data_IF_370786173626
#
_entry.id   IF_370786173626
#
_cell.length_a   1.000
_cell.length_b   1.000
_cell.length_c   1.000
_cell.angle_alpha   90.00
_cell.angle_beta   90.00
_cell.angle_gamma   90.00
#
_symmetry.space_group_name_H-M   'P 1'
#
loop_
_entity.id
_entity.type
_entity.pdbx_description
1 polymer ?
#
# COMPACT_ATOMS: atom_id res chain seq x y z
N UNK A 1 -1.32 1.06 41.75
CA UNK A 1 -1.82 0.17 40.50
C UNK A 1 -3.62 -0.06 40.70
N UNK A 2 -3.98 0.47 40.11
CA UNK A 2 -5.60 -0.13 40.09
C UNK A 2 -6.48 -0.89 38.65
N UNK A 3 -6.77 -1.86 38.89
CA UNK A 3 -6.77 -2.86 37.28
C UNK A 3 -8.22 -2.44 37.34
N UNK A 4 -8.51 -1.53 36.54
CA UNK A 4 -10.15 -1.22 35.72
C UNK A 4 -10.66 -2.38 35.31
N UNK A 5 -12.18 -2.65 35.52
CA UNK A 5 -12.37 -4.24 34.77
C UNK A 5 -13.30 -3.29 33.48
N UNK A 6 -13.43 -4.56 32.96
CA UNK A 6 -13.99 -4.33 31.37
C UNK A 6 -15.28 -3.76 31.54
N UNK A 7 -16.05 -3.71 32.74
CA UNK A 7 -17.23 -3.06 32.69
C UNK A 7 -17.21 -1.18 32.71
N UNK A 8 -16.46 -0.95 33.30
CA UNK A 8 -15.55 0.58 33.60
C UNK A 8 -15.15 1.23 32.29
N UNK A 9 -14.55 0.30 31.36
CA UNK A 9 -13.91 0.74 29.98
C UNK A 9 -15.38 1.02 28.97
N UNK A 10 -16.43 0.19 29.38
CA UNK A 10 -17.47 0.50 28.12
C UNK A 10 -18.23 1.44 28.78
N UNK A 11 -18.53 1.88 29.80
CA UNK A 11 -19.61 2.92 30.55
C UNK A 11 -18.36 4.78 30.12
N UNK A 12 -17.61 4.30 30.28
CA UNK A 12 -16.71 5.70 29.79
C UNK A 12 -17.06 5.98 28.10
N UNK A 13 -17.35 5.09 27.10
CA UNK A 13 -17.68 5.61 26.22
C UNK A 13 -18.99 5.58 25.43
N UNK A 14 -20.26 5.96 26.01
CA UNK A 14 -21.65 6.42 25.91
C UNK A 14 -22.45 7.57 26.65
N UNK A 15 -21.27 8.37 26.63
CA UNK A 15 -22.01 9.56 27.65
C UNK A 15 -21.45 10.88 27.07
N UNK A 16 -21.70 11.14 25.86
CA UNK A 16 -21.93 12.63 25.30
C UNK A 16 -23.21 13.10 23.88
N UNK A 17 -23.99 12.72 24.03
CA UNK A 17 -24.82 13.89 23.81
C UNK A 17 -25.34 14.06 24.43
N UNK A 18 -25.30 15.90 23.91
CA UNK A 18 -25.89 17.15 24.75
C UNK A 18 -24.54 17.87 25.55
N UNK A 19 -24.46 19.07 25.00
CA UNK A 19 -23.87 20.20 24.97
C UNK A 19 -23.93 21.00 23.85
N UNK A 20 -24.47 22.29 24.09
CA UNK A 20 -23.98 23.43 23.66
C UNK A 20 -22.82 23.61 23.44
N UNK A 21 -21.81 23.84 22.92
CA UNK A 21 -20.82 24.71 22.98
C UNK A 21 -20.20 25.77 21.79
N UNK A 22 -20.04 26.79 22.43
CA UNK A 22 -19.86 28.31 21.58
C UNK A 22 -18.69 27.54 21.08
N UNK A 23 -18.46 28.29 19.81
CA UNK A 23 -17.41 28.26 18.53
C UNK A 23 -15.65 28.34 19.44
N UNK A 24 -15.24 27.23 19.28
CA UNK A 24 -13.82 27.28 19.02
C UNK A 24 -13.39 26.73 18.14
N UNK A 25 -12.57 26.22 16.81
CA UNK A 25 -12.18 26.34 15.62
C UNK A 25 -11.45 25.29 15.96
N UNK A 26 -11.24 23.90 16.34
CA UNK A 26 -10.66 22.58 16.26
C UNK A 26 -11.22 21.63 14.89
N UNK A 27 -10.40 21.87 13.90
CA UNK A 27 -10.99 21.46 12.55
C UNK A 27 -10.92 19.55 12.91
N UNK A 28 -12.10 19.60 13.25
CA UNK A 28 -11.70 17.84 13.29
C UNK A 28 -11.84 17.57 11.74
N UNK A 29 -10.72 16.53 11.68
CA UNK A 29 -10.67 15.60 10.21
C UNK A 29 -11.35 14.80 10.47
N UNK A 30 -13.06 15.27 9.90
CA UNK A 30 -14.17 14.59 9.08
C UNK A 30 -13.50 13.59 7.92
N UNK A 31 -13.24 12.29 8.69
CA UNK A 31 -12.89 11.52 7.81
C UNK A 31 -13.77 11.16 6.31
N UNK A 32 -13.50 11.18 4.93
CA UNK A 32 -14.21 11.22 3.98
C UNK A 32 -14.61 9.36 4.37
N UNK A 33 -15.76 8.87 4.92
CA UNK A 33 -16.72 7.70 4.66
C UNK A 33 -16.68 6.85 3.01
N UNK A 34 -16.39 6.54 2.23
CA UNK A 34 -16.88 5.44 1.72
C UNK A 34 -18.17 6.18 0.84
N UNK A 35 -18.74 6.62 -0.30
CA UNK A 35 -19.85 7.21 -0.34
C UNK A 35 -20.82 5.74 -0.38
N UNK A 36 -22.19 5.67 -0.78
CA UNK A 36 -22.32 4.52 -0.94
C UNK A 36 -22.58 4.21 -2.09
N UNK A 37 -22.66 5.35 -3.13
CA UNK A 37 -22.13 5.02 -4.60
C UNK A 37 -20.54 4.47 -4.77
N UNK A 38 -19.73 4.81 -3.99
CA UNK A 38 -18.50 3.70 -3.83
C UNK A 38 -18.69 2.18 -3.29
N UNK A 39 -19.67 2.04 -2.93
CA UNK A 39 -19.79 0.85 -2.13
C UNK A 39 -20.93 0.19 -2.98
N UNK A 40 -21.27 0.53 -4.09
CA UNK A 40 -22.35 -0.02 -4.73
C UNK A 40 -21.41 -1.20 -5.85
N UNK A 41 -22.08 -2.15 -5.88
CA UNK A 41 -21.52 -3.22 -6.60
C UNK A 41 -21.41 -2.50 -7.92
N UNK A 42 -20.06 -2.92 -8.49
CA UNK A 42 -19.98 -2.70 -9.96
C UNK A 42 -19.76 -4.24 -10.77
N UNK A 43 -19.94 -4.11 -12.32
CA UNK A 43 -19.60 -4.90 -12.72
C UNK A 43 -18.55 -5.63 -12.46
N UNK A 44 -17.83 -6.66 -12.66
CA UNK A 44 -16.62 -7.60 -12.66
C UNK A 44 -15.87 -6.90 -13.78
N UNK A 45 -14.76 -7.03 -14.04
CA UNK A 45 -13.73 -6.28 -15.26
C UNK A 45 -14.21 -7.56 -16.31
N UNK A 46 -14.40 -6.86 -17.39
CA UNK A 46 -14.79 -8.35 -19.02
C UNK A 46 -13.62 -7.75 -19.31
N UNK A 47 -12.71 -8.29 -19.12
CA UNK A 47 -11.02 -8.46 -19.63
C UNK A 47 -10.50 -9.46 -19.94
N UNK A 48 -10.83 -10.16 -20.66
CA UNK A 48 -10.06 -11.22 -21.00
C UNK A 48 -8.47 -11.01 -21.09
N UNK A 49 -7.40 -11.53 -20.37
CA UNK A 49 -6.26 -11.45 -20.16
C UNK A 49 -5.78 -12.75 -20.44
N UNK A 50 -4.54 -12.63 -21.67
CA UNK A 50 -3.90 -13.94 -22.41
C UNK A 50 -2.61 -14.08 -20.88
N UNK A 51 -2.60 -15.74 -20.46
CA UNK A 51 -1.46 -15.53 -19.58
C UNK A 51 -0.13 -15.32 -20.42
N UNK A 52 0.80 -14.71 -19.55
CA UNK A 52 2.06 -14.71 -20.39
C UNK A 52 2.91 -15.58 -19.90
N UNK A 53 3.78 -16.18 -20.17
CA UNK A 53 5.08 -16.57 -19.66
C UNK A 53 5.85 -15.64 -18.83
N UNK A 54 5.98 -15.36 -17.92
CA UNK A 54 7.22 -14.50 -17.13
C UNK A 54 8.41 -15.13 -17.26
N UNK A 55 9.49 -15.10 -18.01
CA UNK A 55 10.98 -15.63 -17.69
C UNK A 55 11.10 -14.15 -16.95
N UNK A 56 10.70 -14.52 -15.72
CA UNK A 56 12.19 -13.53 -14.75
C UNK A 56 13.31 -13.96 -15.31
N UNK A 57 13.99 -13.07 -16.13
CA UNK A 57 15.48 -13.14 -16.15
C UNK A 57 16.30 -12.34 -15.27
N UNK A 58 17.08 -13.18 -14.93
CA UNK A 58 18.15 -12.12 -13.92
C UNK A 58 18.34 -10.71 -14.02
N UNK A 59 18.01 -10.08 -15.03
CA UNK A 59 18.64 -8.57 -15.32
C UNK A 59 16.85 -7.97 -15.45
N UNK A 60 16.11 -8.41 -15.48
CA UNK A 60 14.23 -7.93 -15.76
C UNK A 60 13.27 -8.36 -14.71
N UNK A 61 12.68 -7.26 -14.37
CA UNK A 61 11.29 -7.34 -13.83
C UNK A 61 10.10 -6.33 -14.19
N UNK A 62 9.29 -6.69 -14.72
CA UNK A 62 7.27 -5.18 -14.52
C UNK A 62 6.89 -6.07 -13.54
N UNK A 63 6.78 -5.11 -13.08
CA UNK A 63 5.63 -5.12 -11.73
C UNK A 63 4.55 -3.93 -11.37
N UNK A 64 3.50 -4.12 -10.58
CA UNK A 64 2.68 -2.90 -10.76
C UNK A 64 2.14 -2.51 -8.91
N UNK A 65 2.68 -1.71 -8.33
CA UNK A 65 2.05 -1.01 -7.05
C UNK A 65 0.77 -0.18 -6.97
N UNK A 66 0.10 -0.86 -6.30
CA UNK A 66 -1.20 -0.08 -5.75
C UNK A 66 -1.63 -0.66 -4.21
N UNK A 67 -2.06 0.56 -3.48
CA UNK A 67 -2.78 0.76 -2.29
C UNK A 67 -4.36 1.17 -2.47
N UNK A 68 -4.79 0.34 -1.24
CA UNK A 68 -6.17 0.88 -0.94
C UNK A 68 -7.36 0.84 -1.93
N UNK A 69 -7.14 -0.71 -2.38
CA UNK A 69 -8.52 -1.27 -3.43
C UNK A 69 -8.66 -1.91 -2.79
N UNK A 70 -9.17 -1.68 -1.34
CA UNK A 70 -10.52 -2.89 -0.76
C UNK A 70 -11.93 -2.32 -1.04
N UNK A 71 -12.40 -1.48 -1.32
CA UNK A 71 -13.85 -1.51 -1.25
C UNK A 71 -14.49 -2.34 -1.94
N UNK A 72 -13.92 -3.08 -3.10
CA UNK A 72 -14.83 -3.79 -4.04
C UNK A 72 -16.42 -2.91 -4.75
N UNK A 73 -15.64 -1.69 -4.75
CA UNK A 73 -16.75 -0.76 -5.34
C UNK A 73 -16.25 -0.13 -6.77
N UNK A 74 -16.90 0.64 -7.18
CA UNK A 74 -16.80 0.84 -8.86
C UNK A 74 -15.85 1.18 -9.29
N UNK A 75 -15.07 2.24 -8.30
CA UNK A 75 -13.55 2.71 -8.05
C UNK A 75 -12.59 1.89 -8.59
N UNK A 76 -12.73 0.79 -7.56
CA UNK A 76 -12.16 -0.21 -7.39
C UNK A 76 -11.40 -1.01 -8.34
N UNK A 77 -13.12 -1.33 -8.98
CA UNK A 77 -13.57 -2.52 -10.49
C UNK A 77 -12.68 -1.78 -11.72
N UNK A 78 -13.16 -0.08 -11.58
CA UNK A 78 -12.45 0.54 -13.01
C UNK A 78 -10.87 0.51 -12.91
N UNK A 79 -10.21 0.67 -11.60
CA UNK A 79 -8.89 0.84 -11.42
C UNK A 79 -8.04 -1.03 -11.98
N UNK A 80 -8.82 -1.93 -11.19
CA UNK A 80 -8.62 -3.25 -12.07
C UNK A 80 -8.74 -3.28 -13.21
N UNK A 81 -9.55 -3.12 -13.88
CA UNK A 81 -10.13 -3.09 -15.24
C UNK A 81 -8.87 -2.52 -16.30
N UNK A 82 -8.39 -1.35 -15.58
CA UNK A 82 -7.40 0.04 -15.87
C UNK A 82 -6.00 -1.12 -16.13
N UNK A 83 -5.81 -1.89 -15.03
CA UNK A 83 -4.66 -2.67 -14.64
C UNK A 83 -4.72 -4.15 -15.80
N UNK A 84 -5.99 -4.76 -15.85
CA UNK A 84 -6.03 -5.53 -16.92
C UNK A 84 -5.88 -5.48 -18.32
N UNK A 85 -6.36 -4.44 -18.44
CA UNK A 85 -6.25 -3.70 -19.64
C UNK A 85 -4.44 -3.32 -20.13
N UNK A 86 -4.29 -2.62 -19.27
CA UNK A 86 -2.50 -2.30 -19.76
C UNK A 86 -1.64 -3.67 -19.42
N UNK A 87 -1.92 -4.57 -18.83
CA UNK A 87 -1.26 -5.83 -18.69
C UNK A 87 -1.16 -6.25 -20.27
N UNK A 88 -2.26 -6.16 -20.83
CA UNK A 88 -2.76 -6.72 -22.53
C UNK A 88 -1.01 -5.87 -23.69
N UNK A 89 -0.95 -5.02 -23.03
CA UNK A 89 -0.23 -4.39 -23.67
C UNK A 89 1.61 -3.72 -23.26
N UNK A 90 1.65 -4.35 -21.72
CA UNK A 90 2.60 -4.01 -20.78
C UNK A 90 2.10 -5.18 -20.04
N UNK A 91 2.85 -6.16 -20.05
CA UNK A 91 2.82 -7.37 -18.98
C UNK A 91 3.56 -6.90 -17.91
N UNK A 92 3.09 -7.69 -17.02
CA UNK A 92 4.11 -7.52 -15.26
C UNK A 92 3.53 -8.94 -14.89
N UNK A 93 4.42 -9.49 -13.96
CA UNK A 93 4.02 -10.55 -13.38
C UNK A 93 4.26 -10.56 -11.81
N UNK A 94 4.16 -9.53 -10.90
CA UNK A 94 3.98 -8.90 -9.50
C UNK A 94 3.13 -7.77 -9.28
N UNK A 95 1.99 -7.83 -8.67
CA UNK A 95 1.35 -6.77 -8.07
C UNK A 95 1.81 -6.87 -6.27
N UNK A 96 2.22 -5.76 -6.44
CA UNK A 96 2.62 -5.34 -5.04
C UNK A 96 1.67 -4.30 -4.25
N UNK A 97 0.76 -5.24 -3.38
CA UNK A 97 -0.35 -4.16 -2.66
C UNK A 97 0.07 -3.50 -1.42
N UNK A 98 -0.13 -2.58 -1.08
CA UNK A 98 0.40 -1.38 -0.46
C UNK A 98 -0.64 -0.98 1.06
N UNK A 99 -1.33 -2.66 1.10
CA UNK A 99 -2.16 -2.64 2.04
C UNK A 99 -3.67 -2.30 2.13
N UNK A 100 -4.74 -2.16 2.83
CA UNK A 100 -6.33 -1.62 2.64
C UNK A 100 -6.57 -2.73 2.04
N UNK A 101 -6.39 -3.77 1.47
CA UNK A 101 -7.26 -4.59 0.53
C UNK A 101 -8.44 -5.16 1.24
N UNK A 102 -8.81 -4.87 2.58
CA UNK A 102 -10.26 -5.16 2.78
C UNK A 102 -10.98 -3.53 3.65
N UNK A 103 -11.85 -3.07 3.13
CA UNK A 103 -12.14 -1.98 4.22
C UNK A 103 -12.74 -2.22 5.24
N UNK A 104 -14.36 -2.94 4.99
CA UNK A 104 -15.01 -3.61 5.44
C UNK A 104 -15.09 -4.47 6.10
N UNK A 105 -15.56 -5.14 7.49
CA UNK A 105 -15.75 -6.42 7.50
C UNK A 105 -14.51 -7.65 7.71
N UNK A 106 -14.51 -8.67 7.54
CA UNK A 106 -14.30 -9.67 7.58
C UNK A 106 -13.85 -10.49 6.00
N UNK A 107 -12.16 -10.18 5.55
CA UNK A 107 -11.88 -10.45 4.42
C UNK A 107 -11.71 -12.20 3.90
N UNK A 108 -11.75 -13.50 4.81
CA UNK A 108 -12.45 -13.80 4.01
C UNK A 108 -14.34 -14.36 3.35
N UNK A 109 -15.14 -13.39 4.09
CA UNK A 109 -16.15 -13.07 3.63
C UNK A 109 -16.13 -12.58 2.60
N UNK A 110 -15.44 -11.64 1.93
CA UNK A 110 -15.73 -10.44 1.24
C UNK A 110 -14.47 -10.47 0.33
N UNK A 111 -13.65 -11.65 0.48
CA UNK A 111 -12.40 -11.92 -0.67
C UNK A 111 -12.80 -12.02 -1.85
N UNK A 112 -13.85 -12.28 -2.37
CA UNK A 112 -14.48 -12.55 -3.76
C UNK A 112 -14.98 -11.45 -4.36
N UNK A 113 -15.51 -10.36 -3.25
CA UNK A 113 -15.31 -9.25 -3.78
C UNK A 113 -15.48 -7.75 -3.67
N UNK A 114 -14.22 -7.98 -3.03
CA UNK A 114 -12.78 -6.89 -2.75
C UNK A 114 -11.45 -7.68 -3.54
N UNK A 115 -11.04 -8.80 -3.65
CA UNK A 115 -9.87 -8.99 -4.49
C UNK A 115 -10.20 -9.97 -5.66
N UNK A 116 -10.92 -10.92 -5.61
CA UNK A 116 -10.74 -12.22 -6.47
C UNK A 116 -11.48 -11.36 -7.70
N UNK A 117 -12.32 -11.29 -7.69
CA UNK A 117 -13.84 -10.21 -8.64
C UNK A 117 -13.02 -9.07 -9.15
N UNK A 118 -12.29 -8.49 -8.52
CA UNK A 118 -11.50 -7.09 -9.53
C UNK A 118 -10.50 -7.90 -9.98
N UNK A 119 -9.42 -8.25 -9.61
CA UNK A 119 -8.38 -8.87 -9.91
C UNK A 119 -8.16 -10.19 -10.64
N UNK A 120 -9.78 -10.82 -11.10
CA UNK A 120 -9.95 -11.91 -11.67
C UNK A 120 -9.15 -12.20 -12.82
N UNK A 121 -8.97 -11.49 -13.85
CA UNK A 121 -8.29 -11.55 -14.87
C UNK A 121 -6.58 -11.73 -14.91
N UNK A 122 -6.03 -10.62 -14.05
CA UNK A 122 -4.79 -10.84 -13.42
C UNK A 122 -4.78 -12.40 -12.82
N UNK A 123 -5.25 -12.79 -11.65
CA UNK A 123 -5.24 -13.87 -11.06
C UNK A 123 -5.23 -14.96 -12.12
N UNK A 124 -5.98 -15.08 -13.15
CA UNK A 124 -5.94 -16.20 -14.07
C UNK A 124 -4.82 -16.03 -15.57
N UNK A 125 -4.46 -15.15 -15.09
CA UNK A 125 -3.34 -15.14 -15.93
C UNK A 125 -1.78 -15.30 -15.49
N UNK A 126 -2.10 -15.87 -13.79
CA UNK A 126 -0.73 -16.27 -12.99
C UNK A 126 -0.28 -15.24 -12.62
N UNK A 127 -0.62 -14.01 -12.49
CA UNK A 127 0.22 -12.84 -11.59
C UNK A 127 0.34 -13.10 -10.33
N UNK A 128 1.67 -12.91 -9.96
CA UNK A 128 1.81 -12.70 -8.37
C UNK A 128 1.22 -11.70 -7.83
N UNK A 129 1.19 -11.82 -6.07
CA UNK A 129 0.41 -11.34 -5.41
C UNK A 129 1.54 -10.74 -4.20
N UNK A 130 1.71 -9.78 -3.59
CA UNK A 130 2.40 -9.45 -2.61
C UNK A 130 1.32 -8.39 -1.81
N UNK A 131 2.00 -8.85 -0.36
CA UNK A 131 1.06 -7.58 0.11
C UNK A 131 2.04 -7.25 1.43
N UNK A 132 2.11 -5.79 1.70
CA UNK A 132 2.14 -4.95 2.70
C UNK A 132 0.69 -4.64 3.74
N UNK A 133 0.49 -4.96 4.93
CA UNK A 133 -0.91 -4.56 6.07
C UNK A 133 -1.02 -3.40 5.47
N UNK A 134 -2.13 -2.82 5.80
CA UNK A 134 -2.84 -2.15 5.63
C UNK A 134 -3.67 -1.64 7.07
N UNK A 135 -4.10 -0.62 7.31
CA UNK A 135 -4.53 -0.35 9.42
C UNK A 135 -5.83 -0.87 8.84
N UNK A 136 -6.75 -1.07 7.95
CA UNK A 136 -8.02 -1.37 7.62
C UNK A 136 -7.85 -3.03 7.81
N UNK A 137 -6.88 -3.65 7.43
CA UNK A 137 -6.45 -5.09 7.52
C UNK A 137 -6.27 -5.39 8.33
N UNK A 138 -6.08 -4.56 9.39
CA UNK A 138 -5.58 -4.94 11.11
C UNK A 138 -6.74 -4.95 11.74
N UNK A 139 -7.15 -5.95 12.06
CA UNK A 139 -8.62 -6.36 12.76
C UNK A 139 -8.73 -5.72 13.85
N UNK A 140 -8.02 -4.84 14.92
CA UNK A 140 -8.19 -4.24 15.80
C UNK A 140 -9.57 -3.26 15.69
N UNK A 141 -9.59 -2.45 14.31
CA UNK A 141 -10.96 -1.75 14.05
C UNK A 141 -12.19 -1.99 14.15
N UNK A 142 -12.40 -3.43 13.85
CA UNK A 142 -13.93 -3.89 12.98
C UNK A 142 -14.44 -4.77 13.14
N UNK A 143 -13.54 -6.25 13.87
CA UNK A 143 -13.92 -7.52 14.59
C UNK A 143 -14.03 -7.73 15.59
N UNK A 144 -15.02 -8.82 15.94
CA UNK A 144 -14.58 -9.22 17.25
C UNK A 144 -14.09 -10.61 17.59
N UNK A 145 -13.24 -10.67 16.54
CA UNK A 145 -11.96 -11.73 16.54
C UNK A 145 -10.72 -12.21 16.56
N UNK A 146 -10.13 -10.27 16.52
CA UNK A 146 -9.17 -10.15 16.74
C UNK A 146 -7.55 -10.55 16.00
N UNK A 147 -6.31 -10.85 16.36
CA UNK A 147 -5.15 -11.89 15.45
C UNK A 147 -5.86 -12.65 14.18
N UNK A 148 -6.67 -13.13 14.48
CA UNK A 148 -7.19 -14.47 13.39
C UNK A 148 -7.79 -13.61 12.13
N UNK A 149 -7.69 -12.21 12.22
CA UNK A 149 -8.51 -11.82 10.84
C UNK A 149 -6.50 -11.85 9.61
N UNK A 150 -6.40 -10.94 10.26
CA UNK A 150 -4.25 -10.94 9.78
C UNK A 150 -4.19 -12.24 8.96
N UNK A 151 -4.36 -13.08 10.34
CA UNK A 151 -3.43 -14.45 9.65
C UNK A 151 -4.43 -15.19 8.80
N UNK A 152 -6.08 -15.28 8.72
CA UNK A 152 -6.28 -15.36 7.44
C UNK A 152 -6.28 -14.13 6.07
N UNK A 153 -5.62 -13.48 6.12
CA UNK A 153 -5.31 -12.47 5.27
C UNK A 153 -4.39 -13.35 4.71
N UNK A 154 -3.32 -13.39 5.67
CA UNK A 154 -1.68 -13.98 5.21
C UNK A 154 -1.98 -15.35 4.59
N UNK A 155 -2.63 -16.49 5.20
CA UNK A 155 -3.19 -17.42 4.29
C UNK A 155 -3.81 -17.69 3.48
N UNK A 156 -4.23 -16.22 2.73
CA UNK A 156 -5.28 -16.17 1.97
C UNK A 156 -4.88 -15.80 0.42
N UNK A 157 -3.42 -15.00 0.68
CA UNK A 157 -2.82 -14.48 -0.23
C UNK A 157 -1.19 -15.49 -0.13
N UNK A 158 -1.06 -16.37 0.77
CA UNK A 158 -0.11 -17.20 0.86
C UNK A 158 1.45 -16.29 1.22
N UNK A 159 0.82 -14.82 1.87
CA UNK A 159 1.72 -14.14 2.18
C UNK A 159 2.84 -15.17 3.37
N UNK A 160 4.14 -14.99 3.57
CA UNK A 160 4.96 -15.72 4.91
C UNK A 160 4.98 -15.33 6.12
N UNK A 161 4.47 -13.51 6.31
CA UNK A 161 4.38 -13.68 7.83
C UNK A 161 3.72 -12.27 7.27
N UNK A 162 3.75 -11.06 8.93
CA UNK A 162 3.59 -9.50 8.64
C UNK A 162 4.55 -8.38 8.08
N UNK A 163 5.74 -9.22 8.25
CA UNK A 163 6.92 -8.59 7.21
C UNK A 163 7.86 -9.49 7.00
N UNK A 164 8.28 -9.71 5.36
CA UNK A 164 9.15 -10.23 5.17
C UNK A 164 9.94 -9.94 3.88
N UNK A 165 10.66 -10.69 3.44
CA UNK A 165 11.26 -10.47 1.88
C UNK A 165 10.87 -11.43 0.49
N UNK A 166 10.92 -10.73 -0.12
CA UNK A 166 10.89 -11.75 -1.30
C UNK A 166 11.55 -11.31 -2.54
N UNK A 167 12.28 -12.19 -3.64
CA UNK A 167 13.15 -11.84 -4.36
C UNK A 167 12.58 -12.35 -5.87
N UNK A 168 12.05 -11.17 -6.94
CA UNK A 168 11.33 -11.55 -8.09
C UNK A 168 12.89 -10.59 -9.39
N UNK A 169 13.55 -11.98 -9.96
CA UNK A 169 14.89 -10.92 -11.15
C UNK A 169 15.75 -10.23 -10.23
N UNK A 170 16.09 -8.93 -10.70
CA UNK A 170 17.08 -8.23 -10.29
C UNK A 170 16.35 -7.27 -8.84
N UNK A 171 15.27 -7.70 -8.30
CA UNK A 171 14.64 -6.56 -7.20
C UNK A 171 14.26 -7.38 -5.84
N UNK A 172 15.09 -7.08 -4.48
CA UNK A 172 14.59 -7.10 -3.41
C UNK A 172 13.28 -6.75 -2.90
N UNK A 173 12.53 -7.05 -2.60
CA UNK A 173 11.49 -6.63 -1.93
C UNK A 173 11.31 -7.08 -0.23
N UNK A 174 11.02 -5.84 0.20
CA UNK A 174 10.86 -5.51 1.90
C UNK A 174 9.48 -5.01 1.96
N UNK A 175 8.87 -6.13 2.41
CA UNK A 175 7.68 -5.91 2.71
C UNK A 175 7.42 -5.42 4.45
N UNK A 176 6.62 -4.22 4.99
CA UNK A 176 6.73 -4.00 6.26
C UNK A 176 5.33 -4.18 6.84
N UNK A 177 5.26 -4.27 7.68
CA UNK A 177 3.93 -4.11 8.59
C UNK A 177 4.28 -2.62 9.47
N UNK A 178 4.02 -1.81 8.69
CA UNK A 178 3.53 -0.10 9.70
C UNK A 178 2.49 0.09 10.12
N UNK A 179 1.38 -0.59 10.57
CA UNK A 179 0.41 -0.37 11.19
C UNK A 179 0.43 -0.51 12.60
N UNK A 180 0.05 -0.16 13.44
CA UNK A 180 0.01 -0.05 14.74
C UNK A 180 -0.17 -1.73 15.78
N UNK A 181 0.84 -2.49 16.39
CA UNK A 181 1.76 -1.80 16.59
C UNK A 181 3.36 -1.98 16.00
N UNK A 182 3.24 -2.25 14.68
CA UNK A 182 4.42 -2.41 14.10
C UNK A 182 5.60 -1.15 13.62
N UNK A 183 5.24 -0.08 13.45
CA UNK A 183 6.40 1.12 13.56
C UNK A 183 6.39 1.70 15.04
N UNK A 184 5.02 1.29 16.29
CA UNK A 184 5.29 2.04 17.43
C UNK A 184 5.12 1.13 18.82
N UNK A 185 4.99 -0.04 18.28
CA UNK A 185 4.75 -0.71 19.77
C UNK A 185 6.26 -1.10 20.30
N UNK A 186 6.86 -2.15 21.01
CA UNK A 186 7.84 -3.33 21.51
C UNK A 186 8.53 -4.03 19.85
N UNK A 187 7.44 -4.47 19.18
CA UNK A 187 7.42 -5.61 17.90
C UNK A 187 8.27 -4.27 16.94
N UNK A 188 8.07 -3.03 17.10
CA UNK A 188 8.83 -2.19 15.62
C UNK A 188 10.07 -2.34 15.85
N UNK A 189 10.79 -2.42 17.18
CA UNK A 189 12.48 -2.74 17.30
C UNK A 189 12.61 -3.87 16.39
N UNK A 190 12.04 -5.20 16.76
CA UNK A 190 12.10 -6.31 15.86
C UNK A 190 12.07 -6.22 14.89
N UNK A 191 10.92 -5.45 14.44
CA UNK A 191 10.73 -5.32 13.07
C UNK A 191 11.82 -4.42 11.86
N UNK A 192 12.36 -3.04 12.50
CA UNK A 192 13.78 -2.65 12.09
C UNK A 192 14.98 -3.45 12.27
N UNK A 193 15.23 -4.42 13.61
CA UNK A 193 16.53 -5.22 13.46
C UNK A 193 16.56 -6.27 12.42
N UNK A 194 15.06 -7.21 12.12
CA UNK A 194 14.91 -7.54 10.70
C UNK A 194 15.52 -6.59 9.50
N UNK A 195 15.08 -5.81 9.67
CA UNK A 195 15.15 -5.30 8.45
C UNK A 195 16.32 -4.83 7.89
N UNK A 196 17.15 -4.16 9.19
CA UNK A 196 18.65 -3.95 8.96
C UNK A 196 19.31 -5.22 8.42
N UNK A 197 19.28 -6.02 9.37
CA UNK A 197 20.15 -7.90 8.50
C UNK A 197 19.58 -8.02 7.56
N UNK A 198 18.13 -8.01 7.26
CA UNK A 198 17.60 -8.28 5.72
C UNK A 198 18.13 -7.18 4.61
N UNK A 199 17.93 -5.86 5.11
CA UNK A 199 19.05 -5.12 3.72
C UNK A 199 20.09 -5.25 3.62
N UNK A 200 20.92 -5.51 4.40
CA UNK A 200 22.53 -5.67 5.17
C UNK A 200 22.94 -7.10 4.38
N UNK A 201 22.00 -8.29 4.54
CA UNK A 201 22.08 -9.32 3.20
C UNK A 201 21.46 -9.33 1.79
N UNK A 202 20.85 -8.34 1.32
CA UNK A 202 20.25 -8.31 0.00
C UNK A 202 21.75 -8.06 -0.69
N UNK A 203 21.58 -9.06 -1.33
CA UNK A 203 22.61 -9.19 -3.25
C UNK A 203 22.06 -8.60 -4.33
N UNK A 204 20.71 -8.27 -4.24
CA UNK A 204 20.07 -7.54 -5.48
C UNK A 204 19.89 -6.36 -6.18
N UNK A 205 20.44 -6.07 -7.08
CA UNK A 205 20.87 -4.41 -7.70
C UNK A 205 19.45 -3.50 -6.98
N UNK A 206 18.77 -3.72 -7.42
CA UNK A 206 17.33 -2.70 -6.59
C UNK A 206 16.95 -3.53 -5.33
N UNK A 207 16.92 -2.25 -4.10
CA UNK A 207 16.04 -2.69 -3.18
C UNK A 207 14.77 -2.20 -2.90
N UNK A 208 13.73 -2.20 -3.10
CA UNK A 208 12.42 -2.11 -2.72
C UNK A 208 11.47 -1.91 -1.44
N UNK A 209 11.72 -1.22 -0.90
CA UNK A 209 10.50 -1.62 0.34
C UNK A 209 9.10 -1.15 0.15
N UNK A 210 8.13 -2.09 0.69
CA UNK A 210 6.66 -1.59 0.56
C UNK A 210 5.98 -1.91 1.91
N UNK A 211 5.18 -0.78 2.00
CA UNK A 211 4.33 -0.43 3.22
C UNK A 211 3.46 0.46 3.25
N UNK A 212 2.48 0.22 4.48
CA UNK A 212 1.48 0.68 3.77
C UNK A 212 1.39 1.94 4.33
N UNK A 213 1.76 2.86 5.59
CA UNK A 213 1.65 4.36 5.98
C UNK A 213 2.97 4.77 5.76
N UNK A 214 3.11 6.41 4.58
CA UNK A 214 3.83 7.01 4.12
C UNK A 214 4.95 7.46 4.88
N UNK A 215 6.20 7.00 4.96
CA UNK A 215 7.06 7.81 5.90
C UNK A 215 6.74 9.62 5.26
N UNK A 216 6.72 9.80 4.01
CA UNK A 216 6.47 10.97 3.50
C UNK A 216 5.27 10.80 2.46
N UNK A 217 4.52 11.89 2.77
CA UNK A 217 2.75 12.48 2.37
C UNK A 217 3.20 13.87 2.63
N UNK A 218 2.04 14.48 2.02
CA UNK A 218 1.37 15.97 1.46
C UNK A 218 0.22 15.95 1.58
N UNK A 219 -0.82 14.44 1.51
CA UNK A 219 -2.20 13.87 1.45
C UNK A 219 -2.95 14.36 2.89
N UNK A 220 -4.39 13.97 3.21
CA UNK A 220 -4.88 14.38 4.22
C UNK A 220 -4.41 13.76 5.74
N UNK A 221 -3.79 12.36 5.47
CA UNK A 221 -3.34 11.22 6.67
C UNK A 221 -2.07 12.33 7.04
N UNK A 222 -1.14 12.80 6.09
CA UNK A 222 -0.25 13.29 5.85
C UNK A 222 1.62 12.49 6.06
N UNK A 223 2.66 12.78 6.18
CA UNK A 223 3.54 12.21 6.47
C UNK A 223 3.60 11.31 8.05
N UNK A 224 3.93 9.94 8.19
CA UNK A 224 3.94 9.44 9.14
C UNK A 224 5.54 9.47 10.26
N UNK A 225 4.89 10.54 11.11
CA UNK A 225 6.41 11.08 11.95
C UNK A 225 7.05 8.98 12.40
N UNK A 226 7.02 8.39 13.13
CA UNK A 226 7.52 7.19 13.59
C UNK A 226 7.88 6.26 12.05
N UNK A 227 7.60 6.63 10.97
CA UNK A 227 8.25 6.24 9.68
C UNK A 227 9.51 7.37 9.48
N UNK A 228 9.44 8.03 9.62
CA UNK A 228 10.48 9.32 9.24
C UNK A 228 11.69 9.15 10.35
N UNK A 229 11.42 9.17 11.62
CA UNK A 229 12.36 9.30 12.43
C UNK A 229 13.22 8.00 12.66
N UNK A 230 12.35 6.94 12.33
CA UNK A 230 13.07 5.23 12.60
C UNK A 230 13.36 4.19 11.70
N UNK A 231 12.64 4.61 10.74
CA UNK A 231 12.91 3.35 9.03
C UNK A 231 13.35 4.17 8.64
N UNK A 232 13.14 5.68 8.26
CA UNK A 232 14.13 6.20 6.99
C UNK A 232 15.62 6.40 7.30
N UNK A 233 16.33 6.80 8.47
CA UNK A 233 17.26 6.20 9.08
C UNK A 233 17.97 5.09 8.52
N UNK A 234 16.96 3.86 8.55
CA UNK A 234 17.43 2.40 8.15
C UNK A 234 17.79 2.57 6.56
N UNK A 235 16.78 3.00 6.02
CA UNK A 235 16.68 2.93 4.39
C UNK A 235 17.81 3.86 3.71
N UNK A 236 18.10 4.58 4.34
CA UNK A 236 19.17 5.92 3.92
C UNK A 236 20.80 5.02 3.75
N UNK A 237 20.67 4.14 5.29
CA UNK A 237 22.39 3.78 5.89
C UNK A 237 22.45 2.37 4.78
N UNK A 238 21.38 1.91 4.11
CA UNK A 238 21.40 0.38 3.58
C UNK A 238 20.83 0.80 1.72
N UNK A 239 20.65 2.07 1.50
CA UNK A 239 21.09 2.35 0.40
C UNK A 239 19.26 1.92 -0.26
N UNK A 240 18.87 2.11 0.16
CA UNK A 240 17.12 1.93 -0.53
C UNK A 240 16.69 2.65 -2.16
N UNK A 241 16.59 2.31 -2.86
CA UNK A 241 16.36 2.47 -4.26
C UNK A 241 14.95 3.47 -3.95
N UNK A 242 13.85 2.43 -3.74
CA UNK A 242 12.63 3.16 -4.20
C UNK A 242 11.61 2.02 -2.36
N UNK A 243 10.73 3.69 -1.74
CA UNK A 243 10.15 3.42 -1.07
C UNK A 243 8.05 3.47 -1.89
N UNK A 244 7.28 2.44 -1.41
CA UNK A 244 6.24 2.29 -2.27
C UNK A 244 4.93 2.21 -0.79
N UNK A 245 3.93 3.24 -0.93
CA UNK A 245 2.76 3.24 0.22
C UNK A 245 1.62 3.46 -0.53
N UNK A 246 0.59 2.97 0.65
CA UNK A 246 -1.01 3.75 0.62
C UNK A 246 -1.10 4.58 1.40
N UNK A 247 -2.05 3.95 2.38
CA UNK A 247 -3.13 5.17 3.00
C UNK A 247 -3.76 5.98 3.11
N UNK A 248 -2.81 7.38 2.06
CA UNK A 248 -3.31 8.71 1.55
C UNK A 248 -3.63 8.37 0.18
N UNK A 249 -4.96 8.36 0.06
CA UNK A 249 -5.75 8.16 -1.24
C UNK A 249 -5.05 9.14 -2.76
N UNK A 250 -4.25 8.92 -2.70
CA UNK A 250 -3.74 10.30 -3.92
C UNK A 250 -2.38 9.24 -4.64
N UNK A 251 -1.45 10.00 -5.62
CA UNK A 251 -0.53 9.44 -6.53
C UNK A 251 0.28 10.58 -5.27
N UNK A 252 1.71 10.41 -5.04
CA UNK A 252 2.51 11.80 -4.79
C UNK A 252 3.82 11.14 -4.73
N UNK A 253 4.84 11.54 -5.45
CA UNK A 253 6.71 11.23 -5.52
C UNK A 253 6.72 12.43 -4.98
N UNK A 254 8.00 11.95 -4.07
CA UNK A 254 8.61 12.75 -3.63
C UNK A 254 10.07 12.76 -4.51
N UNK A 255 10.63 14.48 -4.54
CA UNK A 255 12.21 14.17 -4.48
C UNK A 255 13.54 13.42 -3.35
N UNK A 256 14.15 12.81 -4.39
CA UNK A 256 14.93 12.27 -3.68
C UNK A 256 15.35 12.76 -2.11
N UNK A 257 15.06 11.65 -0.61
CA UNK A 257 15.39 12.15 0.49
C UNK A 257 16.35 10.95 1.02
N UNK A 258 17.75 12.18 1.27
CA UNK A 258 19.02 11.09 1.13
C UNK A 258 19.13 10.21 0.31
N UNK A 259 19.03 10.42 -1.16
CA UNK A 259 19.06 9.34 -1.68
C UNK A 259 17.69 8.29 -2.15
N UNK A 260 16.90 8.14 -1.44
CA UNK A 260 15.63 7.24 -1.48
C UNK A 260 14.81 8.34 -1.89
N UNK A 261 13.79 7.47 -2.85
CA UNK A 261 12.79 7.94 -3.26
C UNK A 261 11.28 7.48 -2.83
N UNK A 262 10.32 7.94 -2.77
CA UNK A 262 9.34 7.62 -2.39
C UNK A 262 7.96 7.87 -2.74
N UNK A 263 6.98 6.60 -2.88
CA UNK A 263 5.91 7.07 -3.59
C UNK A 263 5.04 6.52 -2.90
N UNK A 264 3.83 7.65 -2.79
CA UNK A 264 2.27 6.71 -2.44
C UNK A 264 1.61 6.74 -3.98
N UNK A 265 0.68 5.52 -3.88
CA UNK A 265 0.20 4.76 -4.65
C UNK A 265 -1.11 4.42 -4.33
N UNK A 266 -1.64 5.41 -3.41
CA UNK A 266 -3.30 4.88 -2.60
C UNK A 266 -4.63 5.32 -3.29
N UNK A 267 -4.03 5.43 -4.53
CA UNK A 267 -5.97 5.79 -5.32
C UNK A 267 -6.35 4.36 -5.78
N UNK A 268 -6.22 3.51 -5.57
CA UNK A 268 -6.71 2.40 -5.67
C UNK A 268 -8.64 1.88 -6.13
N UNK A 269 -9.15 2.85 -4.87
CA UNK A 269 -10.44 3.06 -4.59
C UNK A 269 -11.09 3.67 -4.64
N UNK A 270 -10.32 4.96 -3.73
CA UNK A 270 -11.25 6.35 -3.62
C UNK A 270 -9.80 7.08 -3.75
N UNK A 271 -9.96 8.76 -3.71
CA UNK A 271 -9.03 9.86 -3.88
C UNK A 271 -9.30 10.85 -2.64
N UNK A 272 -8.60 11.19 -2.00
CA UNK A 272 -8.72 12.47 -0.91
C UNK A 272 -7.67 13.85 -1.43
N UNK A 273 -8.18 14.98 -1.28
CA UNK A 273 -7.19 15.81 -1.37
C UNK A 273 -6.28 15.69 -1.06
N UNK A 274 -5.21 16.24 -1.87
CA UNK A 274 -3.42 16.20 -1.73
C UNK A 274 -2.86 17.95 -1.66
N UNK A 275 -2.25 17.98 -0.66
CA UNK A 275 -1.29 19.66 -1.21
C UNK A 275 0.07 19.52 -1.65
N UNK A 276 1.31 20.09 -1.00
CA UNK A 276 2.39 19.92 -2.22
C UNK A 276 3.42 20.22 -0.71
N UNK A 277 4.11 19.82 0.17
CA UNK A 277 5.29 19.49 0.86
C UNK A 277 6.89 20.00 0.15
N UNK A 278 7.82 20.49 1.13
CA UNK A 278 9.01 20.52 0.06
C UNK A 278 9.82 19.46 -0.53
N UNK A 279 9.30 18.52 0.12
CA UNK A 279 9.41 17.39 -0.83
C UNK A 279 8.77 16.66 -1.88
N UNK A 280 7.62 17.17 -2.17
CA UNK A 280 7.02 16.75 -2.93
C UNK A 280 7.26 17.33 -4.47
N UNK A 281 7.81 16.24 -5.67
CA UNK A 281 7.96 16.41 -6.86
C UNK A 281 6.96 16.38 -7.85
N UNK A 282 5.87 15.79 -7.37
CA UNK A 282 4.71 15.25 -7.96
C UNK A 282 3.27 14.75 -7.27
N UNK A 283 2.55 15.53 -6.90
CA UNK A 283 0.77 15.23 -6.48
C UNK A 283 -0.14 15.18 -7.26
N UNK A 284 -0.65 14.46 -7.25
CA UNK A 284 -1.90 14.37 -8.09
C UNK A 284 -3.37 14.08 -6.86
N UNK A 285 -4.51 14.05 -7.33
CA UNK A 285 -5.60 13.34 -6.67
C UNK A 285 -6.27 12.81 -7.65
N UNK A 286 -5.94 11.57 -8.09
CA UNK A 286 -5.90 10.63 -8.98
C UNK A 286 -6.56 8.89 -8.50
N UNK A 287 -7.41 8.31 -9.39
CA UNK A 287 -7.32 6.94 -9.49
C UNK A 287 -6.54 6.11 -10.19
N UNK A 288 -5.70 5.65 -9.67
CA UNK A 288 -4.58 5.39 -10.48
C UNK A 288 -3.77 3.81 -9.78
N UNK A 289 -2.95 3.61 -10.73
CA UNK A 289 -1.58 2.58 -10.10
C UNK A 289 -0.36 3.02 -10.74
N UNK A 290 0.36 2.30 -10.21
CA UNK A 290 2.13 2.40 -10.71
C UNK A 290 2.35 1.17 -11.54
N UNK A 291 2.76 1.44 -12.84
CA UNK A 291 3.70 0.33 -13.56
C UNK A 291 4.72 0.68 -13.41
N UNK A 292 5.75 -0.42 -13.35
CA UNK A 292 7.49 -0.37 -13.02
C UNK A 292 8.09 -1.55 -14.16
N UNK A 293 9.25 -0.67 -14.61
CA UNK A 293 9.46 -1.74 -15.34
C UNK A 293 10.92 -1.52 -15.18
N UNK A 294 12.01 -2.86 -14.48
CA UNK A 294 13.76 -3.15 -13.84
C UNK A 294 14.06 -3.73 -15.10
N UNK A 295 14.95 -3.00 -15.91
CA UNK A 295 15.72 -3.65 -16.85
C UNK A 295 17.10 -3.00 -16.49
N UNK A 296 18.34 -3.99 -16.42
CA UNK A 296 20.02 -3.57 -16.31
C UNK A 296 20.11 -2.49 -15.32
N UNK A 297 20.23 -1.23 -15.21
CA UNK A 297 20.59 -0.42 -14.33
C UNK A 297 19.52 0.61 -14.49
N UNK A 298 18.45 0.54 -14.75
CA UNK A 298 17.32 1.07 -15.02
C UNK A 298 16.24 0.67 -14.33
N UNK A 299 15.15 1.32 -13.55
CA UNK A 299 14.03 1.38 -13.23
C UNK A 299 13.13 2.62 -13.70
N UNK A 300 12.49 1.95 -14.45
CA UNK A 300 10.93 3.24 -15.00
C UNK A 300 10.07 2.83 -13.89
N UNK A 301 9.24 3.91 -13.95
CA UNK A 301 8.27 3.78 -13.33
C UNK A 301 7.23 5.00 -13.91
N UNK A 302 6.27 4.31 -13.71
CA UNK A 302 4.57 4.92 -14.63
C UNK A 302 3.45 5.53 -13.69
N UNK A 303 2.75 6.42 -13.80
CA UNK A 303 1.73 6.67 -12.53
C UNK A 303 0.50 6.13 -13.69
N UNK A 304 -0.52 5.61 -13.93
CA UNK A 304 -1.45 5.10 -14.84
C UNK A 304 -2.96 5.77 -14.30
N UNK A 305 -3.41 6.68 -14.82
CA UNK A 305 -4.63 7.11 -14.18
C UNK A 305 -5.50 5.96 -14.87
N UNK A 306 -6.94 5.70 -14.33
CA UNK A 306 -7.78 4.99 -14.37
C UNK A 306 -8.49 5.20 -16.09
N UNK A 307 -8.63 6.55 -16.82
CA UNK A 307 -8.60 6.40 -18.12
C UNK A 307 -7.35 6.21 -18.88
N UNK A 308 -6.23 5.34 -18.29
CA UNK A 308 -5.38 5.12 -19.10
C UNK A 308 -4.25 6.50 -19.47
N UNK A 309 -4.80 7.56 -19.02
CA UNK A 309 -3.33 8.59 -19.06
C UNK A 309 -2.38 8.51 -18.38
N UNK A 310 -1.46 9.02 -18.22
CA UNK A 310 -0.12 9.40 -17.73
C UNK A 310 -0.39 10.21 -16.56
N UNK A 311 0.07 9.95 -15.32
CA UNK A 311 -0.12 11.60 -14.61
C UNK A 311 1.45 11.86 -14.50
N UNK A 312 2.30 10.37 -14.01
CA UNK A 312 3.40 10.79 -14.09
C UNK A 312 4.58 10.00 -14.68
N UNK A 313 6.03 9.80 -14.79
CA UNK A 313 7.07 9.43 -15.15
C UNK A 313 7.92 9.38 -14.77
N UNK A 314 8.72 8.46 -13.90
CA UNK A 314 10.30 8.96 -13.45
C UNK A 314 11.26 7.59 -13.86
N UNK A 315 12.24 7.69 -13.82
CA UNK A 315 13.15 6.50 -14.22
C UNK A 315 14.28 7.07 -12.74
N UNK A 316 15.13 5.59 -11.75
CA UNK A 316 15.74 5.49 -11.14
C UNK A 316 17.35 4.99 -11.92
N UNK A 317 18.09 5.13 -11.88
CA UNK A 317 19.61 4.19 -11.95
C UNK A 317 20.53 3.59 -11.08
N UNK A 318 19.96 2.60 -11.20
CA UNK A 318 21.46 1.89 -10.04
C UNK A 318 22.28 2.57 -9.84
N UNK A 319 22.82 2.25 -8.53
CA UNK A 319 23.95 2.83 -7.97
C UNK A 319 25.30 2.16 -8.35
N UNK A 320 26.01 2.71 -8.76
CA UNK A 320 27.42 2.43 -9.44
C UNK A 320 28.04 2.03 -8.06
N UNK A 321 28.15 0.25 -8.17
CA UNK A 321 29.13 -1.20 -7.39
C UNK A 321 29.53 -0.13 -5.91
N UNK A 322 28.34 -1.16 -4.88
CA UNK A 322 28.76 -0.83 -3.43
C UNK A 322 29.12 -2.57 -3.09
#
# INVERSE_FOLDING_TARGET
MVVMNRREFLAAGVGLVGATATAGTMAGAVWPLLTREDLLPGQAPDVKVRPHAWQTADDRLSFVALGDNGSGGRQALAVAERMAITYQTAPFGLVALLGDICYYGNLRRRFDTVFRRPLGPLIDAGVAFELAIGNHDNALHFSDHGLSAIEAELELLGTPGRYYTTSHGPVDFFFLDSSIPGLYGPSASEQLEWLDDALASSANQWKVVALHHPPYSSGQHGSTPGAQERLAPVLDRHHVDLVLSGHDHHYERSEPQHGVTYVVSGGGCKTTPVGRSAFTAVAERTLQFLHIEVVDDRLTAICIRVDGSVADRFTLRAREGT
#
